data_IF_255773963296
#
_entry.id   IF_255773963296
#
_cell.length_a   1.000
_cell.length_b   1.000
_cell.length_c   1.000
_cell.angle_alpha   90.00
_cell.angle_beta   90.00
_cell.angle_gamma   90.00
#
_symmetry.space_group_name_H-M   'P 1'
#
loop_
_entity.id
_entity.type
_entity.pdbx_description
1 polymer ?
#
# COMPACT_ATOMS: atom_id res chain seq x y z
N UNK A 1 -1.25 2.99 5.64
CA UNK A 1 -0.25 2.00 5.00
C UNK A 1 0.41 2.79 3.95
N UNK A 2 1.81 2.89 4.08
CA UNK A 2 2.88 3.43 3.40
C UNK A 2 3.32 2.93 2.23
N UNK A 3 4.54 2.98 1.37
CA UNK A 3 5.15 2.46 0.67
C UNK A 3 6.18 1.33 1.53
N UNK A 4 6.87 1.41 2.69
CA UNK A 4 7.75 0.98 3.62
C UNK A 4 7.05 0.03 3.81
N UNK A 5 5.72 -0.11 3.87
CA UNK A 5 5.25 -1.22 4.82
C UNK A 5 3.60 -1.90 4.10
N UNK A 6 3.83 -1.46 2.67
CA UNK A 6 2.49 -2.05 2.20
C UNK A 6 2.72 -3.36 1.27
N UNK A 7 3.82 -4.06 1.59
CA UNK A 7 3.64 -5.51 1.44
C UNK A 7 3.67 -6.43 2.54
N UNK A 8 4.16 -6.29 3.74
CA UNK A 8 4.21 -6.61 4.90
C UNK A 8 2.61 -6.79 5.04
N UNK A 9 1.51 -5.37 4.90
CA UNK A 9 -0.12 -5.51 5.37
C UNK A 9 -0.54 -6.48 4.47
N UNK A 10 -0.06 -6.04 3.13
CA UNK A 10 -1.00 -6.94 2.36
C UNK A 10 -0.74 -8.79 1.54
N UNK A 11 -0.08 -8.73 2.23
CA UNK A 11 0.78 -10.28 2.61
C UNK A 11 -0.09 -10.95 3.53
N UNK A 12 -1.05 -10.48 4.62
CA UNK A 12 -1.37 -11.15 5.76
C UNK A 12 -2.49 -11.74 4.94
N UNK A 13 -2.92 -13.13 5.22
CA UNK A 13 -3.95 -13.91 4.55
C UNK A 13 -5.41 -13.50 4.96
N UNK A 14 -6.01 -12.62 6.06
CA UNK A 14 -7.06 -11.74 6.31
C UNK A 14 -7.45 -10.49 5.93
N UNK A 15 -6.12 -9.53 4.85
CA UNK A 15 -6.23 -8.47 4.27
C UNK A 15 -6.39 -8.53 2.76
N UNK A 16 -7.25 -8.10 2.22
CA UNK A 16 -7.70 -8.13 0.71
C UNK A 16 -7.33 -6.95 0.25
N UNK A 17 -6.85 -5.85 0.90
CA UNK A 17 -6.78 -4.25 0.32
C UNK A 17 -6.53 -3.58 1.12
N UNK A 18 -6.07 -2.07 0.57
CA UNK A 18 -5.74 -1.10 1.65
C UNK A 18 -7.04 0.50 1.45
N UNK A 19 -7.10 0.91 2.24
CA UNK A 19 -7.88 2.45 2.12
C UNK A 19 -6.44 3.16 2.40
N UNK A 20 -5.68 3.78 1.45
CA UNK A 20 -4.58 4.97 1.44
C UNK A 20 -4.90 6.17 2.09
N UNK A 21 -4.57 7.07 2.84
CA UNK A 21 -5.01 8.41 2.95
C UNK A 21 -3.61 8.85 1.91
N UNK A 22 -2.84 9.71 2.76
CA UNK A 22 -2.17 10.96 2.51
C UNK A 22 -0.99 10.60 1.69
N UNK A 23 -0.48 8.84 1.40
CA UNK A 23 0.12 8.24 0.72
C UNK A 23 -0.40 7.75 -0.69
N UNK A 24 -1.25 8.04 -1.12
CA UNK A 24 -1.54 8.29 -1.92
C UNK A 24 -1.75 9.31 -2.85
N UNK A 25 -1.25 10.64 -2.12
CA UNK A 25 -1.16 12.27 -3.40
C UNK A 25 -0.35 12.25 -3.71
N UNK A 26 0.93 11.69 -4.15
CA UNK A 26 1.41 11.52 -4.87
C UNK A 26 1.81 10.42 -5.66
N UNK A 27 2.15 10.65 -7.02
CA UNK A 27 2.09 9.55 -7.90
C UNK A 27 3.37 8.24 -7.88
N UNK A 28 4.37 8.73 -7.44
CA UNK A 28 5.37 7.56 -6.80
C UNK A 28 5.24 7.06 -6.07
N UNK A 29 4.81 7.60 -4.96
CA UNK A 29 4.56 7.09 -3.72
C UNK A 29 3.48 6.09 -3.61
N UNK A 30 2.01 6.25 -4.46
CA UNK A 30 0.94 5.18 -4.74
C UNK A 30 1.32 4.35 -5.51
N UNK A 31 2.05 4.60 -6.64
CA UNK A 31 2.39 3.27 -7.82
C UNK A 31 3.77 2.32 -6.76
N UNK A 32 4.41 2.95 -5.78
CA UNK A 32 5.01 2.16 -4.82
C UNK A 32 4.17 1.08 -3.91
N UNK A 33 3.08 1.81 -3.54
CA UNK A 33 2.15 0.68 -2.92
C UNK A 33 1.51 -0.45 -3.55
N UNK A 34 0.73 0.27 -5.13
CA UNK A 34 0.27 -1.00 -5.58
C UNK A 34 0.66 -2.08 -5.79
N UNK A 35 2.23 -1.92 -6.46
CA UNK A 35 3.26 -2.79 -7.05
C UNK A 35 3.94 -3.66 -5.60
N UNK A 36 3.44 -3.63 -4.30
CA UNK A 36 3.34 -4.07 -2.96
C UNK A 36 1.74 -4.78 -2.84
N UNK A 37 0.82 -5.08 -3.41
CA UNK A 37 -0.77 -5.45 -3.67
C UNK A 37 -0.23 -6.77 -4.74
#
# INVERSE_FOLDING_TARGET
VKPENAATLLSQPDIDGALVGGACLKADSFLSIIASA
#
